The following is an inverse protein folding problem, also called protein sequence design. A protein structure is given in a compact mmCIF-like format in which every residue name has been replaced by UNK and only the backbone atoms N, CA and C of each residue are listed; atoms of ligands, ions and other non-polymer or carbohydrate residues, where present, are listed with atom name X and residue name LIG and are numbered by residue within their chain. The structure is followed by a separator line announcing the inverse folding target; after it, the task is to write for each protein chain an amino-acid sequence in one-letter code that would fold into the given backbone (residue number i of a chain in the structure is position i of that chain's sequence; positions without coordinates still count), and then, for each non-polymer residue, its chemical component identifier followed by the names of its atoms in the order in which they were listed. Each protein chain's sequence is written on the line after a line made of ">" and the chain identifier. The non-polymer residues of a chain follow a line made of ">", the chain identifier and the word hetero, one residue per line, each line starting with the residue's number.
data_IF_260706447805
#
_entry.id   IF_260706447805
#
_cell.length_a   1.000
_cell.length_b   1.000
_cell.length_c   1.000
_cell.angle_alpha   90.00
_cell.angle_beta   90.00
_cell.angle_gamma   90.00
#
_symmetry.space_group_name_H-M   'P 1'
#
loop_
_entity.id
_entity.type
_entity.pdbx_description
1 polymer ?
#
# COMPACT_ATOMS: atom_id res chain seq x y z
N UNK A 1 62.82 -64.97 -7.53
CA UNK A 1 61.55 -65.43 -7.17
C UNK A 1 60.60 -64.71 -5.78
N UNK A 2 59.95 -63.72 -5.85
CA UNK A 2 59.65 -62.96 -6.81
C UNK A 2 58.95 -61.33 -6.35
N UNK A 3 58.72 -60.27 -7.13
CA UNK A 3 58.43 -58.97 -7.13
C UNK A 3 56.68 -59.22 -7.03
N UNK A 4 56.45 -57.60 -6.94
CA UNK A 4 55.39 -56.78 -5.92
C UNK A 4 54.33 -56.32 -6.34
N UNK A 5 53.65 -55.83 -5.36
CA UNK A 5 52.58 -54.73 -5.55
C UNK A 5 51.45 -54.01 -4.54
N UNK A 6 51.56 -52.98 -4.46
CA UNK A 6 50.83 -52.29 -4.00
C UNK A 6 49.51 -51.98 -4.62
N UNK A 7 48.24 -52.15 -4.25
CA UNK A 7 46.82 -51.58 -5.06
C UNK A 7 46.26 -50.11 -4.88
N UNK A 8 46.04 -49.64 -5.19
CA UNK A 8 45.89 -48.44 -5.81
C UNK A 8 45.09 -47.83 -5.13
N UNK A 9 44.65 -45.74 -4.61
CA UNK A 9 44.08 -44.82 -4.77
C UNK A 9 42.92 -45.40 -5.30
N UNK A 10 41.53 -44.81 -4.78
CA UNK A 10 40.38 -44.89 -5.26
C UNK A 10 40.61 -43.66 -6.00
N UNK A 11 39.51 -43.39 -7.55
CA UNK A 11 39.12 -41.90 -7.86
C UNK A 11 37.90 -41.40 -7.66
N UNK A 12 37.70 -39.92 -7.55
CA UNK A 12 36.85 -39.40 -6.89
C UNK A 12 35.58 -40.11 -8.12
N UNK A 13 34.38 -40.33 -7.19
CA UNK A 13 32.99 -40.71 -7.44
C UNK A 13 32.36 -39.27 -8.09
N UNK A 14 31.68 -39.77 -9.48
CA UNK A 14 30.96 -38.28 -10.17
C UNK A 14 29.70 -37.82 -8.99
N UNK A 15 29.31 -36.48 -8.93
CA UNK A 15 28.20 -35.86 -8.19
C UNK A 15 26.89 -36.81 -8.65
N UNK A 16 26.24 -37.19 -7.42
CA UNK A 16 24.63 -38.20 -8.22
C UNK A 16 23.84 -36.69 -8.00
N UNK A 17 23.35 -36.50 -9.01
CA UNK A 17 22.46 -35.51 -9.22
C UNK A 17 21.04 -36.42 -8.74
N UNK A 18 20.51 -35.14 -7.23
CA UNK A 18 19.69 -36.34 -7.08
C UNK A 18 18.84 -35.49 -7.83
N UNK A 19 17.56 -36.75 -8.83
CA UNK A 19 16.31 -36.51 -9.00
C UNK A 19 15.47 -36.13 -7.82
N UNK A 20 15.21 -34.61 -8.09
CA UNK A 20 13.88 -34.43 -7.19
C UNK A 20 12.38 -35.51 -8.10
N UNK A 21 11.65 -35.70 -7.54
CA UNK A 21 10.25 -36.46 -7.91
C UNK A 21 9.32 -35.52 -8.22
N UNK A 22 9.14 -34.89 -9.17
CA UNK A 22 7.65 -33.26 -9.24
C UNK A 22 6.69 -34.44 -9.29
N UNK A 23 6.11 -34.80 -8.26
CA UNK A 23 4.80 -34.88 -8.07
C UNK A 23 3.49 -34.51 -8.26
N UNK A 24 2.92 -34.27 -9.57
CA UNK A 24 1.52 -33.50 -10.08
C UNK A 24 0.37 -33.96 -9.74
N UNK A 25 -0.59 -33.72 -8.83
CA UNK A 25 -1.90 -34.25 -8.48
C UNK A 25 -3.05 -33.07 -9.36
N UNK A 26 -3.20 -33.95 -10.42
CA UNK A 26 -4.26 -33.84 -11.23
C UNK A 26 -5.41 -33.84 -10.51
N UNK A 27 -6.34 -32.63 -10.12
CA UNK A 27 -7.65 -33.31 -9.62
C UNK A 27 -8.58 -32.52 -10.96
N UNK A 28 -9.16 -33.31 -11.78
CA UNK A 28 -10.74 -32.72 -12.41
C UNK A 28 -11.56 -33.94 -12.02
N UNK A 29 -12.80 -33.18 -11.17
CA UNK A 29 -13.87 -33.93 -10.63
C UNK A 29 -14.71 -32.90 -11.39
N UNK A 30 -15.24 -33.42 -12.76
CA UNK A 30 -16.93 -32.99 -13.45
C UNK A 30 -17.49 -33.53 -12.49
N UNK A 31 -18.54 -32.80 -11.97
CA UNK A 31 -19.99 -33.20 -11.53
C UNK A 31 -20.98 -32.42 -11.55
N UNK A 32 -21.72 -32.14 -12.79
CA UNK A 32 -22.74 -31.84 -12.85
C UNK A 32 -24.46 -32.41 -12.03
N UNK A 33 -24.71 -31.21 -11.09
CA UNK A 33 -26.41 -31.53 -10.99
C UNK A 33 -26.62 -30.20 -10.23
N UNK A 34 -28.40 -30.05 -11.02
CA UNK A 34 -29.12 -29.16 -10.57
C UNK A 34 -29.51 -29.47 -9.22
N UNK A 35 -29.69 -28.88 -8.19
CA UNK A 35 -31.42 -28.44 -7.77
C UNK A 35 -31.31 -27.71 -6.45
N UNK A 36 -32.60 -26.45 -6.56
CA UNK A 36 -32.79 -25.81 -4.89
C UNK A 36 -33.11 -26.84 -4.04
N UNK A 37 -32.45 -26.21 -2.60
CA UNK A 37 -33.15 -25.65 -0.95
C UNK A 37 -32.66 -25.75 -0.26
N UNK A 38 -32.81 -24.09 0.28
CA UNK A 38 -33.25 -23.76 1.50
C UNK A 38 -32.53 -24.45 3.20
N UNK A 39 -31.90 -23.74 4.16
CA UNK A 39 -32.24 -23.67 5.01
C UNK A 39 -31.00 -24.67 6.11
N UNK A 40 -30.48 -23.85 7.01
CA UNK A 40 -30.02 -23.70 8.51
C UNK A 40 -28.85 -24.77 9.10
N UNK A 41 -28.16 -24.48 10.39
CA UNK A 41 -26.92 -24.78 10.54
C UNK A 41 -27.10 -26.20 11.48
N UNK A 42 -25.25 -25.96 12.00
CA UNK A 42 -25.11 -26.83 13.02
C UNK A 42 -24.09 -27.68 12.17
N UNK A 43 -22.70 -27.70 13.57
CA UNK A 43 -22.19 -28.86 14.34
C UNK A 43 -20.64 -28.96 13.61
N UNK A 44 -19.79 -29.10 14.05
CA UNK A 44 -17.93 -29.66 14.24
C UNK A 44 -18.23 -31.17 14.31
N UNK A 45 -17.34 -31.79 13.87
CA UNK A 45 -16.89 -33.04 14.54
C UNK A 45 -15.59 -33.45 13.75
N UNK A 46 -14.21 -33.25 14.06
CA UNK A 46 -13.24 -34.32 13.80
C UNK A 46 -13.54 -35.93 13.14
N UNK A 47 -13.13 -36.37 12.16
CA UNK A 47 -12.60 -37.44 11.96
C UNK A 47 -11.34 -37.79 11.50
N UNK A 48 -10.27 -38.32 12.34
CA UNK A 48 -8.96 -39.00 11.89
C UNK A 48 -9.60 -40.24 11.40
N UNK A 49 -8.91 -40.87 10.14
CA UNK A 49 -9.40 -41.87 9.36
C UNK A 49 -8.35 -43.04 9.01
N UNK A 50 -7.63 -43.66 9.66
CA UNK A 50 -6.70 -44.63 9.38
C UNK A 50 -7.32 -45.60 8.49
N UNK A 51 -6.81 -45.80 7.43
CA UNK A 51 -7.22 -47.02 6.11
C UNK A 51 -6.46 -47.49 5.35
N UNK A 52 -6.01 -48.35 5.05
CA UNK A 52 -4.49 -48.73 4.06
C UNK A 52 -5.69 -49.45 2.83
N UNK A 53 -5.64 -49.59 1.74
CA UNK A 53 -5.76 -49.92 0.61
C UNK A 53 -4.70 -50.21 -0.58
N UNK A 54 -3.93 -50.91 -0.30
CA UNK A 54 -3.08 -50.99 -1.75
C UNK A 54 -3.97 -52.31 -3.14
N UNK A 55 -4.33 -51.54 -4.15
CA UNK A 55 -4.12 -52.32 -5.47
C UNK A 55 -4.65 -51.91 -6.46
N UNK A 56 -3.87 -52.02 -7.63
CA UNK A 56 -3.83 -51.68 -9.23
C UNK A 56 -4.19 -50.63 -9.43
N UNK A 57 -2.82 -49.66 -9.61
CA UNK A 57 -3.34 -48.84 -11.02
C UNK A 57 -1.77 -49.07 -11.62
N UNK A 58 -1.64 -50.20 -12.80
CA UNK A 58 -0.44 -50.23 -13.83
C UNK A 58 -0.53 -47.99 -14.07
N UNK A 59 1.06 -48.36 -13.80
CA UNK A 59 1.41 -46.62 -14.95
C UNK A 59 1.36 -47.37 -16.11
N UNK A 60 0.61 -46.74 -16.96
CA UNK A 60 0.95 -46.86 -18.24
C UNK A 60 2.16 -46.01 -18.13
N UNK A 61 3.34 -46.50 -19.15
CA UNK A 61 4.24 -45.61 -19.30
C UNK A 61 4.09 -45.14 -20.98
N UNK A 62 3.73 -43.80 -20.92
CA UNK A 62 3.54 -42.87 -21.77
C UNK A 62 4.94 -42.40 -21.75
N UNK A 63 5.71 -43.34 -23.06
CA UNK A 63 6.86 -43.10 -23.39
C UNK A 63 6.98 -42.09 -24.28
N UNK A 64 6.93 -40.71 -23.14
CA UNK A 64 7.28 -39.32 -23.87
C UNK A 64 8.56 -39.47 -24.27
N UNK A 65 8.70 -39.85 -25.82
CA UNK A 65 9.38 -39.82 -26.95
C UNK A 65 10.49 -38.51 -26.33
N UNK A 66 11.66 -38.79 -26.06
CA UNK A 66 12.89 -37.48 -25.24
C UNK A 66 13.25 -37.26 -26.79
N UNK A 67 12.11 -36.00 -26.98
CA UNK A 67 12.71 -35.14 -28.16
C UNK A 67 13.90 -34.15 -27.55
N UNK A 68 14.81 -34.54 -28.53
CA UNK A 68 16.40 -34.43 -28.10
C UNK A 68 16.27 -32.48 -27.43
N UNK A 69 16.38 -31.98 -26.65
CA UNK A 69 16.60 -30.92 -25.97
C UNK A 69 17.66 -30.38 -26.67
N UNK A 70 17.61 -29.61 -28.19
CA UNK A 70 18.54 -29.02 -28.73
C UNK A 70 20.08 -28.85 -27.71
N UNK A 71 21.29 -28.63 -27.94
CA UNK A 71 22.38 -28.48 -27.27
C UNK A 71 22.78 -26.97 -26.48
N UNK A 72 21.60 -25.64 -27.52
CA UNK A 72 21.25 -24.53 -27.37
C UNK A 72 20.00 -23.94 -26.27
N UNK A 73 19.76 -25.33 -26.33
CA UNK A 73 18.18 -24.82 -24.74
C UNK A 73 18.99 -25.02 -24.10
N UNK A 74 19.96 -26.41 -23.55
CA UNK A 74 20.26 -26.55 -22.56
C UNK A 74 21.17 -25.70 -21.87
N UNK A 75 22.00 -25.00 -22.67
CA UNK A 75 22.73 -23.81 -22.55
C UNK A 75 21.70 -22.58 -21.89
N UNK A 76 21.05 -22.06 -22.45
CA UNK A 76 20.04 -21.10 -22.73
C UNK A 76 19.65 -21.37 -20.75
N UNK A 77 18.59 -22.62 -20.81
CA UNK A 77 18.12 -22.84 -19.50
C UNK A 77 19.48 -23.08 -18.41
N UNK A 78 20.78 -23.39 -18.69
CA UNK A 78 21.62 -23.33 -17.52
C UNK A 78 22.13 -21.70 -17.27
N UNK A 79 22.14 -21.08 -18.37
CA UNK A 79 22.37 -19.47 -18.38
C UNK A 79 21.72 -18.78 -17.12
N UNK A 80 19.88 -19.09 -17.42
CA UNK A 80 18.73 -18.09 -16.67
C UNK A 80 18.99 -19.13 -14.98
N UNK A 81 19.19 -20.36 -15.04
CA UNK A 81 19.57 -21.18 -13.81
C UNK A 81 20.99 -20.42 -12.95
N UNK A 82 22.06 -20.16 -13.56
CA UNK A 82 22.98 -19.13 -13.01
C UNK A 82 22.74 -17.66 -12.88
N UNK A 83 21.72 -17.28 -13.56
CA UNK A 83 21.26 -15.92 -13.16
C UNK A 83 20.48 -15.59 -12.07
N UNK A 84 19.43 -16.78 -12.62
CA UNK A 84 18.38 -16.96 -10.36
C UNK A 84 19.19 -16.86 -10.08
N UNK A 85 20.15 -17.76 -9.74
CA UNK A 85 21.10 -17.96 -8.69
C UNK A 85 21.88 -16.51 -8.40
N UNK A 86 22.46 -15.70 -9.05
CA UNK A 86 23.01 -14.24 -9.07
C UNK A 86 22.37 -13.76 -8.19
N UNK A 87 21.05 -13.10 -8.89
CA UNK A 87 19.88 -12.94 -8.18
C UNK A 87 19.55 -12.58 -6.54
N UNK A 88 19.53 -14.31 -6.51
CA UNK A 88 19.31 -14.79 -5.59
C UNK A 88 20.50 -14.86 -4.01
N UNK A 89 21.48 -14.21 -4.57
CA UNK A 89 22.22 -14.07 -4.06
C UNK A 89 22.62 -12.81 -3.41
N UNK A 90 22.55 -11.78 -4.42
CA UNK A 90 22.28 -10.25 -4.34
C UNK A 90 21.18 -9.74 -3.41
N UNK A 91 19.77 -11.10 -3.38
CA UNK A 91 18.92 -10.39 -2.71
C UNK A 91 18.92 -10.92 -1.11
N UNK A 92 19.66 -11.71 -1.02
CA UNK A 92 19.92 -12.33 0.39
C UNK A 92 21.21 -11.50 1.16
N UNK A 93 22.03 -11.03 0.01
CA UNK A 93 23.02 -9.91 0.82
C UNK A 93 22.15 -8.61 1.00
N UNK A 94 21.51 -8.08 0.13
CA UNK A 94 20.40 -6.99 1.06
C UNK A 94 20.14 -6.74 1.85
N UNK A 95 19.40 -8.32 2.16
CA UNK A 95 18.26 -8.35 3.33
C UNK A 95 19.31 -8.20 4.45
N UNK A 96 20.45 -9.04 4.32
CA UNK A 96 21.47 -9.37 5.22
C UNK A 96 21.62 -8.03 5.95
N UNK A 97 22.21 -7.01 4.77
CA UNK A 97 22.83 -5.59 5.16
C UNK A 97 21.29 -4.97 5.80
N UNK A 98 20.49 -4.71 5.05
CA UNK A 98 19.45 -4.13 5.51
C UNK A 98 18.72 -4.33 7.13
N UNK A 99 18.63 -5.57 6.98
CA UNK A 99 18.77 -5.95 9.02
C UNK A 99 19.65 -5.47 9.67
N UNK A 100 20.77 -5.42 8.94
CA UNK A 100 21.77 -4.93 10.26
C UNK A 100 21.96 -3.11 10.25
N UNK A 101 21.49 -2.78 9.03
CA UNK A 101 21.18 -1.06 9.54
C UNK A 101 19.98 -0.76 10.06
N UNK A 102 18.61 -1.34 10.11
CA UNK A 102 17.80 -1.17 10.49
C UNK A 102 17.88 -1.54 12.20
N UNK A 103 18.44 -2.88 12.50
CA UNK A 103 18.93 -3.11 14.05
C UNK A 103 19.69 -2.44 15.10
N UNK A 104 20.78 -1.32 14.00
CA UNK A 104 21.61 -0.43 14.06
C UNK A 104 20.82 1.60 14.58
N UNK A 105 19.76 1.37 13.37
CA UNK A 105 19.37 2.70 13.35
C UNK A 105 18.04 2.86 14.85
N UNK A 106 17.33 1.53 14.69
CA UNK A 106 16.18 1.25 15.40
C UNK A 106 16.58 1.17 17.03
N UNK A 107 17.46 1.17 17.40
CA UNK A 107 17.37 1.69 18.88
C UNK A 107 17.99 2.73 19.40
N UNK A 108 18.38 4.06 17.69
CA UNK A 108 18.31 5.23 18.00
C UNK A 108 16.73 5.79 18.01
N UNK A 109 16.30 5.44 16.84
CA UNK A 109 14.81 6.00 16.93
C UNK A 109 13.83 5.54 18.19
N UNK A 110 13.95 4.61 18.68
CA UNK A 110 13.38 3.78 20.03
C UNK A 110 13.85 5.27 21.29
N UNK A 111 15.33 5.48 21.39
CA UNK A 111 15.66 6.82 22.36
C UNK A 111 14.99 7.91 22.07
N UNK A 112 14.97 8.31 21.01
CA UNK A 112 13.90 9.45 20.99
C UNK A 112 12.58 9.48 21.15
N UNK A 113 11.89 8.55 20.51
CA UNK A 113 10.69 8.33 20.96
C UNK A 113 10.28 7.89 22.54
N UNK A 114 11.05 7.93 22.88
CA UNK A 114 10.92 7.43 24.47
C UNK A 114 10.92 8.90 25.58
N UNK A 115 12.19 9.73 24.29
CA UNK A 115 12.09 11.13 25.37
C UNK A 115 11.12 11.99 24.94
N UNK A 116 10.52 11.74 23.88
CA UNK A 116 9.61 12.53 23.11
C UNK A 116 8.61 12.40 24.12
N UNK A 117 8.30 10.83 24.61
CA UNK A 117 6.66 10.94 25.41
C UNK A 117 7.43 11.09 26.65
N UNK A 118 8.57 10.89 27.50
CA UNK A 118 8.58 11.66 28.72
C UNK A 118 8.50 13.36 28.62
N UNK A 119 9.06 14.27 27.41
CA UNK A 119 8.81 15.59 27.34
C UNK A 119 7.28 15.89 27.80
N UNK A 120 6.38 15.36 26.68
CA UNK A 120 5.21 15.22 26.54
C UNK A 120 4.68 15.19 27.70
N UNK A 121 4.44 13.60 28.24
CA UNK A 121 4.02 13.89 29.87
C UNK A 121 4.27 14.84 30.64
N UNK A 122 6.04 15.16 30.65
CA UNK A 122 5.90 16.52 31.67
C UNK A 122 5.47 17.82 31.46
N UNK A 123 5.14 18.29 29.95
CA UNK A 123 4.43 19.27 29.41
C UNK A 123 3.16 19.17 29.95
N UNK A 124 2.01 17.99 29.47
CA UNK A 124 0.77 17.77 30.35
C UNK A 124 0.67 18.34 31.51
N UNK A 125 1.88 17.56 32.45
CA UNK A 125 1.60 17.19 33.96
C UNK A 125 2.00 19.18 34.25
N UNK A 126 2.99 19.71 33.39
CA UNK A 126 2.74 20.81 33.97
C UNK A 126 1.67 21.85 33.64
N UNK A 127 0.98 21.79 32.30
CA UNK A 127 0.09 23.13 31.89
C UNK A 127 -1.39 22.47 32.70
N UNK A 128 -1.52 21.56 33.50
CA UNK A 128 -2.66 21.60 34.38
C UNK A 128 -2.99 22.20 35.33
N UNK A 129 -1.55 23.35 35.49
CA UNK A 129 -2.04 24.23 36.40
C UNK A 129 -2.32 25.96 35.91
N UNK A 130 -2.29 26.16 34.83
CA UNK A 130 -2.30 27.46 33.96
C UNK A 130 -3.40 27.22 33.34
N UNK A 131 -4.61 27.93 33.36
CA UNK A 131 -6.01 28.23 33.04
C UNK A 131 -5.67 28.52 31.55
N UNK A 132 -5.45 28.27 30.39
CA UNK A 132 -5.60 28.44 29.42
C UNK A 132 -6.77 27.92 28.77
N UNK A 133 -8.20 28.49 28.45
CA UNK A 133 -9.05 27.77 27.88
C UNK A 133 -9.58 27.38 26.73
N UNK A 134 -8.16 27.56 25.61
CA UNK A 134 -8.25 26.93 24.37
C UNK A 134 -7.77 26.00 24.85
N UNK A 135 -5.91 26.01 25.78
CA UNK A 135 -5.60 24.72 25.44
C UNK A 135 -6.55 23.81 26.39
N UNK A 136 -7.64 23.77 27.00
CA UNK A 136 -8.15 23.06 27.94
C UNK A 136 -9.06 22.16 27.12
N UNK A 137 -9.18 22.53 26.06
CA UNK A 137 -9.92 21.59 24.97
C UNK A 137 -9.23 20.09 24.58
N UNK A 138 -8.17 20.46 24.16
CA UNK A 138 -7.17 18.89 23.91
C UNK A 138 -7.27 18.11 24.74
N UNK A 139 -7.43 16.86 25.01
CA UNK A 139 -7.19 15.90 25.70
C UNK A 139 -5.65 15.44 26.24
N UNK A 140 -5.36 15.36 27.18
CA UNK A 140 -4.34 15.09 27.38
C UNK A 140 -3.72 13.68 26.31
N UNK A 141 -4.79 12.98 26.22
CA UNK A 141 -4.78 11.87 24.96
C UNK A 141 -4.78 11.71 23.49
N UNK A 142 -5.06 13.11 23.27
CA UNK A 142 -5.11 13.74 21.77
C UNK A 142 -3.49 14.18 21.84
N UNK A 143 -3.20 15.01 22.25
CA UNK A 143 -2.02 15.53 22.79
C UNK A 143 -0.83 14.66 22.60
N UNK A 144 -0.90 13.24 23.17
CA UNK A 144 0.36 12.36 22.70
C UNK A 144 -0.17 11.73 21.77
N UNK A 145 -1.09 11.18 21.21
CA UNK A 145 -1.88 10.78 19.92
C UNK A 145 -0.89 11.44 19.11
N UNK A 146 -1.03 13.15 18.74
CA UNK A 146 -0.11 13.77 17.90
C UNK A 146 0.98 14.02 18.09
N UNK A 147 1.49 13.76 19.07
CA UNK A 147 3.34 13.33 19.61
C UNK A 147 3.74 12.82 18.55
N UNK A 148 3.12 11.48 19.01
CA UNK A 148 3.82 10.18 17.99
C UNK A 148 3.54 9.98 16.55
N UNK A 149 2.25 10.70 16.07
CA UNK A 149 2.29 11.12 14.41
C UNK A 149 3.35 12.08 13.97
N UNK A 150 3.27 12.63 14.78
CA UNK A 150 4.51 13.93 14.24
C UNK A 150 5.65 13.64 14.47
N UNK A 151 6.11 12.81 15.37
CA UNK A 151 7.43 11.82 15.25
C UNK A 151 7.50 10.84 14.49
N UNK A 152 6.67 10.01 13.62
CA UNK A 152 6.02 9.25 12.80
C UNK A 152 6.65 10.47 11.09
N UNK A 153 6.24 10.78 11.24
CA UNK A 153 5.75 12.26 9.90
C UNK A 153 7.68 12.41 9.98
N UNK A 154 7.92 13.11 11.17
CA UNK A 154 9.38 13.99 10.72
C UNK A 154 10.09 13.27 10.43
N UNK A 155 10.19 12.15 11.85
CA UNK A 155 11.38 10.93 11.24
C UNK A 155 11.42 10.17 9.88
N UNK A 156 10.34 9.59 9.47
CA UNK A 156 10.51 9.34 7.55
C UNK A 156 10.52 11.07 7.23
N UNK A 157 10.54 12.08 7.13
CA UNK A 157 11.18 12.71 6.15
C UNK A 157 12.60 12.95 6.25
N UNK A 158 13.13 12.68 7.67
CA UNK A 158 14.74 12.87 8.12
C UNK A 158 15.39 11.05 7.26
N UNK A 159 14.60 10.62 7.87
CA UNK A 159 15.29 9.03 7.08
C UNK A 159 15.10 8.50 5.33
N UNK A 160 14.05 9.31 4.44
CA UNK A 160 14.16 9.80 3.39
C UNK A 160 15.94 10.52 2.83
N UNK A 161 15.76 11.78 3.47
CA UNK A 161 17.31 12.50 3.33
C UNK A 161 18.51 11.65 3.70
N UNK A 162 18.25 10.02 4.52
CA UNK A 162 19.78 9.39 5.08
C UNK A 162 19.56 8.56 4.14
N UNK A 163 20.58 9.08 3.04
CA UNK A 163 21.15 7.96 2.25
C UNK A 163 22.12 6.67 2.76
N UNK A 164 21.31 5.63 3.51
CA UNK A 164 22.21 4.62 3.68
C UNK A 164 23.35 3.85 2.63
N UNK A 165 24.44 4.38 2.36
CA UNK A 165 25.09 4.24 1.26
C UNK A 165 25.78 2.81 1.24
N UNK A 166 25.21 1.93 2.16
CA UNK A 166 25.35 0.37 2.37
C UNK A 166 24.10 -0.17 1.52
N UNK A 167 22.98 0.58 2.03
CA UNK A 167 21.72 -0.16 1.07
C UNK A 167 21.43 0.28 0.05
N UNK A 168 22.08 0.00 -1.32
CA UNK A 168 22.08 0.32 -2.16
C UNK A 168 20.85 -0.63 -3.44
N UNK A 169 19.46 -0.10 -3.63
CA UNK A 169 18.10 -0.79 -3.99
C UNK A 169 18.80 -0.69 -5.29
N UNK A 170 19.58 0.03 -6.08
CA UNK A 170 19.89 0.21 -7.11
C UNK A 170 20.51 -1.56 -7.77
N UNK A 171 21.27 -2.05 -7.20
CA UNK A 171 21.80 -3.79 -6.96
C UNK A 171 20.87 -4.25 -7.17
N UNK A 172 19.79 -4.35 -7.36
CA UNK A 172 18.46 -5.24 -7.73
C UNK A 172 18.88 -5.25 -9.21
N UNK A 173 18.99 -4.08 -9.92
CA UNK A 173 19.16 -4.17 -11.21
C UNK A 173 20.57 -4.87 -12.12
N UNK A 174 21.07 -5.26 -11.08
CA UNK A 174 22.35 -5.73 -11.67
C UNK A 174 22.32 -6.95 -12.79
N UNK A 175 21.40 -8.00 -12.55
CA UNK A 175 20.86 -8.64 -13.62
C UNK A 175 19.94 -8.46 -14.46
N UNK A 176 19.44 -7.63 -14.15
CA UNK A 176 18.11 -7.18 -15.22
C UNK A 176 18.06 -7.40 -16.59
N UNK A 177 17.56 -8.49 -17.05
CA UNK A 177 17.95 -8.34 -18.66
C UNK A 177 17.61 -7.21 -19.47
N UNK A 178 18.52 -6.62 -20.99
CA UNK A 178 18.50 -5.40 -21.35
C UNK A 178 17.30 -5.48 -21.86
N UNK A 179 16.69 -7.11 -22.78
CA UNK A 179 15.48 -6.94 -23.51
C UNK A 179 14.25 -8.12 -22.20
N UNK A 180 13.03 -8.06 -22.85
CA UNK A 180 12.35 -8.69 -22.20
C UNK A 180 12.44 -10.19 -22.82
N UNK A 181 12.64 -11.34 -21.98
CA UNK A 181 12.80 -12.45 -22.86
C UNK A 181 11.38 -13.50 -22.76
N UNK A 182 10.94 -13.19 -22.14
CA UNK A 182 9.40 -13.81 -21.85
C UNK A 182 8.24 -13.10 -23.19
N UNK A 183 7.93 -13.88 -23.98
CA UNK A 183 7.01 -13.08 -25.09
C UNK A 183 5.98 -12.87 -25.17
N UNK A 184 5.40 -12.87 -24.03
CA UNK A 184 4.02 -11.94 -23.41
C UNK A 184 4.24 -10.57 -23.55
N UNK A 185 5.43 -10.60 -22.18
CA UNK A 185 6.27 -9.36 -21.74
C UNK A 185 6.29 -8.50 -23.35
N UNK A 186 7.12 -9.28 -23.94
CA UNK A 186 7.55 -8.29 -25.29
C UNK A 186 6.42 -7.61 -26.01
N UNK A 187 5.56 -8.65 -26.11
CA UNK A 187 4.10 -8.34 -27.10
C UNK A 187 3.40 -7.54 -26.13
N UNK A 188 3.38 -7.22 -24.94
CA UNK A 188 2.94 -5.68 -24.02
C UNK A 188 3.34 -5.03 -24.12
N UNK A 189 4.74 -4.86 -24.48
CA UNK A 189 6.03 -3.54 -24.55
C UNK A 189 5.60 -2.91 -25.44
N UNK A 190 5.24 -3.57 -26.58
CA UNK A 190 5.45 -3.44 -28.45
C UNK A 190 3.73 -2.57 -28.45
N UNK A 191 3.22 -3.58 -27.74
CA UNK A 191 1.59 -2.68 -28.03
C UNK A 191 1.53 -1.73 -27.34
N UNK A 192 1.85 -1.78 -26.10
CA UNK A 192 2.00 0.07 -25.20
C UNK A 192 3.24 0.71 -26.05
N UNK A 193 3.87 0.72 -26.71
CA UNK A 193 4.84 1.57 -27.27
C UNK A 193 4.21 2.15 -28.52
N UNK A 194 3.33 1.21 -29.33
CA UNK A 194 2.74 1.19 -30.24
C UNK A 194 1.25 2.53 -29.91
N UNK A 195 0.07 1.75 -28.85
CA UNK A 195 -0.65 3.00 -28.87
C UNK A 195 -0.20 3.89 -28.36
N UNK A 196 0.91 4.70 -27.67
CA UNK A 196 1.28 5.54 -27.24
C UNK A 196 1.92 6.13 -28.20
N UNK A 197 1.62 5.74 -29.63
CA UNK A 197 2.62 6.54 -30.93
C UNK A 197 1.02 7.74 -31.20
N UNK A 198 -0.14 6.72 -31.16
CA UNK A 198 -1.27 7.34 -31.93
C UNK A 198 -2.10 8.27 -30.79
N UNK A 199 -1.70 8.30 -29.86
CA UNK A 199 -2.72 8.84 -28.41
C UNK A 199 -1.30 10.56 -28.25
N UNK A 200 -1.83 11.58 -29.79
CA UNK A 200 -1.54 12.79 -29.50
C UNK A 200 -2.89 13.87 -30.01
N UNK A 201 -2.46 15.13 -29.87
CA UNK A 201 -3.49 15.51 -30.03
C UNK A 201 -4.60 15.65 -29.01
N UNK A 202 -6.38 16.07 -29.41
CA UNK A 202 -7.19 15.98 -28.75
C UNK A 202 -7.09 14.64 -27.87
N UNK A 203 -6.63 13.24 -28.29
CA UNK A 203 -6.55 12.49 -27.19
C UNK A 203 -5.17 11.97 -26.23
N UNK A 204 -4.80 13.37 -26.03
CA UNK A 204 -3.37 13.38 -25.21
C UNK A 204 -3.82 13.53 -23.66
N UNK A 205 -4.87 13.57 -23.48
CA UNK A 205 -5.57 13.13 -21.77
C UNK A 205 -5.98 11.82 -21.94
N UNK A 206 -5.63 10.83 -22.74
CA UNK A 206 -6.05 8.79 -22.66
C UNK A 206 -4.89 8.36 -22.16
N UNK A 207 -3.28 9.60 -22.49
CA UNK A 207 -2.46 8.49 -22.31
C UNK A 207 -1.94 8.25 -20.66
N UNK A 208 -2.68 8.90 -19.40
CA UNK A 208 -2.21 8.60 -18.48
C UNK A 208 -3.25 7.52 -17.56
N UNK A 209 -4.37 7.33 -18.49
CA UNK A 209 -4.93 5.95 -18.10
C UNK A 209 -4.15 4.71 -18.75
N UNK A 210 -3.72 4.85 -20.23
CA UNK A 210 -2.96 4.03 -20.71
C UNK A 210 -1.58 3.66 -20.19
N UNK A 211 -1.22 4.48 -19.42
CA UNK A 211 0.08 4.17 -18.63
C UNK A 211 -0.60 3.48 -16.83
N UNK A 212 -1.15 3.83 -17.01
CA UNK A 212 -1.83 3.28 -15.58
C UNK A 212 -2.27 1.71 -15.84
N UNK A 213 -2.92 1.38 -16.47
CA UNK A 213 -3.21 0.45 -17.04
C UNK A 213 -2.19 -0.70 -17.61
N UNK A 214 -1.17 -0.03 -18.25
CA UNK A 214 -0.27 -1.09 -18.54
C UNK A 214 0.55 -0.80 -17.60
N UNK A 215 0.77 -0.53 -17.11
CA UNK A 215 2.01 -0.45 -15.61
C UNK A 215 1.45 -1.43 -14.87
N UNK A 216 -0.19 -1.22 -14.32
CA UNK A 216 -0.97 -2.26 -13.32
C UNK A 216 -0.96 -3.27 -13.92
N UNK A 217 -0.40 -3.79 -15.71
CA UNK A 217 -0.50 -5.14 -16.35
C UNK A 217 0.52 -5.84 -15.84
N UNK A 218 1.65 -4.92 -16.02
CA UNK A 218 2.85 -5.48 -15.91
C UNK A 218 3.49 -5.71 -14.37
N UNK A 219 2.84 -4.97 -13.69
CA UNK A 219 3.68 -5.17 -12.09
C UNK A 219 2.94 -5.52 -11.11
N UNK A 220 1.33 -5.77 -11.51
CA UNK A 220 0.50 -6.71 -10.39
C UNK A 220 1.43 -8.21 -10.11
N UNK A 221 1.50 -8.52 -9.10
CA UNK A 221 1.28 -9.76 -8.54
C UNK A 221 0.88 -10.57 -8.10
N UNK A 222 -0.46 -10.16 -8.05
CA UNK A 222 -1.85 -11.18 -7.64
C UNK A 222 -2.55 -11.33 -9.18
N UNK A 223 -2.82 -13.01 -9.31
CA UNK A 223 -3.48 -12.79 -10.50
C UNK A 223 -5.02 -12.36 -10.59
N UNK A 224 -5.32 -11.97 -11.88
CA UNK A 224 -6.60 -10.43 -11.92
C UNK A 224 -7.56 -11.86 -11.18
N UNK A 225 -8.62 -11.47 -10.45
CA UNK A 225 -10.26 -12.14 -10.22
C UNK A 225 -11.00 -11.10 -10.51
N UNK A 226 -11.82 -12.38 -11.41
CA UNK A 226 -13.36 -11.64 -12.41
C UNK A 226 -14.43 -12.49 -11.42
N UNK A 227 -15.49 -12.06 -10.62
CA UNK A 227 -16.15 -12.99 -9.49
C UNK A 227 -15.83 -14.10 -8.61
N UNK A 228 -14.98 -13.62 -7.84
CA UNK A 228 -14.12 -15.00 -7.15
C UNK A 228 -13.35 -15.98 -7.88
N UNK A 229 -13.54 -15.87 -9.38
CA UNK A 229 -12.16 -16.31 -10.17
C UNK A 229 -11.11 -15.81 -10.95
N UNK A 230 -10.00 -16.92 -10.49
CA UNK A 230 -8.50 -16.29 -11.61
C UNK A 230 -8.85 -16.04 -12.34
N UNK A 231 -8.82 -15.38 -13.31
CA UNK A 231 -8.69 -14.96 -14.91
C UNK A 231 -7.95 -15.26 -15.32
N UNK A 232 -6.59 -15.11 -14.86
CA UNK A 232 -5.36 -16.10 -15.36
C UNK A 232 -4.82 -16.78 -14.75
N UNK A 233 -4.75 -18.27 -15.51
CA UNK A 233 -3.44 -18.76 -14.52
C UNK A 233 -2.38 -18.48 -13.97
N UNK A 234 -1.61 -18.09 -14.99
CA UNK A 234 -0.46 -17.25 -14.16
C UNK A 234 -0.45 -15.36 -14.66
N UNK A 235 0.11 -14.63 -14.08
CA UNK A 235 0.23 -13.49 -14.11
C UNK A 235 1.53 -13.29 -15.27
N UNK A 236 1.76 -12.49 -15.73
CA UNK A 236 2.49 -11.96 -16.69
C UNK A 236 3.81 -12.23 -16.07
N UNK A 237 4.83 -12.78 -16.90
CA UNK A 237 6.60 -12.78 -16.55
C UNK A 237 7.33 -11.76 -16.83
N UNK A 238 7.54 -11.10 -16.26
CA UNK A 238 8.39 -9.31 -16.93
C UNK A 238 9.04 -9.03 -15.96
N UNK A 239 10.10 -8.48 -16.30
CA UNK A 239 11.72 -8.28 -15.37
C UNK A 239 11.36 -7.30 -14.76
N UNK A 240 10.48 -6.17 -14.85
CA UNK A 240 9.96 -5.24 -13.57
C UNK A 240 9.26 -5.72 -12.65
N UNK A 241 8.48 -6.76 -12.61
CA UNK A 241 7.88 -7.73 -12.19
C UNK A 241 8.47 -8.32 -11.53
N UNK A 242 9.77 -8.45 -11.39
CA UNK A 242 10.70 -10.09 -11.22
C UNK A 242 11.27 -8.76 -10.21
N UNK A 243 11.62 -7.68 -10.41
CA UNK A 243 12.34 -6.98 -9.34
C UNK A 243 11.60 -6.50 -8.38
N UNK A 244 9.96 -5.87 -8.75
CA UNK A 244 9.21 -5.68 -7.43
C UNK A 244 8.39 -6.55 -6.74
N UNK A 245 8.79 -8.22 -7.06
CA UNK A 245 8.79 -9.06 -6.09
C UNK A 245 10.25 -9.58 -5.10
N UNK A 246 11.43 -9.44 -5.56
CA UNK A 246 12.36 -9.51 -5.10
C UNK A 246 12.67 -8.01 -4.12
N UNK A 247 12.32 -7.19 -3.91
CA UNK A 247 12.34 -6.06 -2.97
C UNK A 247 11.13 -6.31 -1.73
N UNK A 248 9.88 -6.74 -2.65
CA UNK A 248 9.04 -7.38 -2.03
C UNK A 248 9.20 -8.43 -0.84
N UNK A 249 10.23 -8.95 -1.31
CA UNK A 249 10.59 -10.39 -0.70
C UNK A 249 11.84 -10.13 0.36
N UNK A 250 12.64 -8.87 0.02
CA UNK A 250 13.64 -8.30 1.25
C UNK A 250 12.57 -7.65 2.17
N UNK A 251 11.50 -6.71 1.59
CA UNK A 251 10.83 -6.05 2.82
C UNK A 251 10.16 -6.80 3.59
N UNK A 252 9.39 -7.95 3.38
CA UNK A 252 9.20 -9.02 4.12
C UNK A 252 9.98 -9.54 4.99
N UNK A 253 11.16 -10.05 4.59
CA UNK A 253 12.00 -10.65 5.38
C UNK A 253 12.81 -9.28 6.30
N UNK A 254 12.89 -8.55 5.78
CA UNK A 254 13.19 -7.20 6.96
C UNK A 254 12.31 -6.79 8.25
N UNK A 255 10.91 -6.86 7.60
CA UNK A 255 9.81 -5.95 8.37
C UNK A 255 8.58 -7.05 9.02
N UNK A 256 8.60 -8.27 8.42
CA UNK A 256 7.63 -9.23 8.73
C UNK A 256 7.48 -9.61 10.15
N UNK A 257 8.76 -9.53 10.59
CA UNK A 257 9.31 -10.13 12.49
C UNK A 257 8.67 -9.04 13.42
N UNK A 258 8.62 -7.87 12.77
CA UNK A 258 8.15 -7.14 14.02
C UNK A 258 6.20 -7.44 14.49
N UNK A 259 5.95 -8.00 12.89
CA UNK A 259 3.81 -8.44 13.10
C UNK A 259 4.09 -9.48 14.03
N UNK A 260 5.15 -10.62 14.03
CA UNK A 260 4.67 -11.64 14.74
C UNK A 260 4.69 -11.75 16.64
N UNK A 261 5.18 -10.07 16.80
CA UNK A 261 5.13 -10.21 18.31
C UNK A 261 4.26 -8.74 18.89
N UNK A 262 3.63 -7.96 17.25
CA UNK A 262 2.49 -7.09 18.28
C UNK A 262 1.33 -7.57 18.30
N UNK A 263 1.20 -8.78 18.21
CA UNK A 263 -0.26 -9.27 18.42
C UNK A 263 -0.23 -9.99 19.73
N UNK A 264 0.87 -9.74 20.73
CA UNK A 264 0.76 -10.63 21.92
C UNK A 264 1.09 -9.56 23.02
N UNK A 265 0.47 -8.86 23.70
CA UNK A 265 0.24 -8.13 25.17
C UNK A 265 0.79 -9.32 25.73
N UNK A 266 1.87 -8.59 26.50
CA UNK A 266 2.73 -10.17 27.90
C UNK A 266 3.15 -11.15 26.85
N UNK A 267 4.65 -11.06 26.30
CA UNK A 267 5.63 -12.07 25.82
C UNK A 267 6.85 -11.65 26.19
N UNK A 268 7.75 -12.78 26.68
CA UNK A 268 8.72 -13.00 27.49
C UNK A 268 10.24 -12.77 26.55
N UNK A 269 10.08 -11.87 25.76
CA UNK A 269 10.99 -11.21 25.14
C UNK A 269 10.82 -9.73 25.14
N UNK A 270 11.94 -9.37 25.84
CA UNK A 270 12.12 -7.78 26.38
C UNK A 270 12.29 -6.75 25.23
N UNK A 271 12.37 -7.57 24.09
CA UNK A 271 12.93 -5.81 23.19
C UNK A 271 12.10 -6.04 22.10
N UNK A 272 10.80 -6.25 22.10
CA UNK A 272 9.37 -5.60 20.76
C UNK A 272 8.45 -4.88 21.78
N UNK A 273 8.26 -4.04 21.76
CA UNK A 273 7.28 -2.99 22.30
C UNK A 273 6.57 -2.42 20.91
N UNK A 274 5.27 -2.19 21.36
CA UNK A 274 4.46 -1.10 20.22
C UNK A 274 4.98 0.17 19.88
N UNK A 275 5.90 0.86 20.47
CA UNK A 275 6.70 2.06 20.50
C UNK A 275 7.97 1.77 19.52
N UNK A 276 8.45 -0.03 19.83
CA UNK A 276 9.74 -0.40 18.74
C UNK A 276 9.06 -0.40 17.05
N UNK A 277 7.77 -0.88 17.21
CA UNK A 277 7.22 -1.51 15.94
C UNK A 277 7.01 0.38 15.70
N UNK A 278 6.27 1.08 16.51
CA UNK A 278 5.99 2.27 16.01
C UNK A 278 7.61 3.11 15.18
N UNK A 279 8.44 2.68 15.80
CA UNK A 279 10.17 3.31 15.34
C UNK A 279 10.45 2.53 13.84
N UNK A 280 9.32 1.76 13.36
CA UNK A 280 9.90 1.47 12.43
C UNK A 280 9.60 1.74 11.06
N UNK A 281 8.24 2.51 11.26
CA UNK A 281 7.99 3.24 10.18
C UNK A 281 8.58 4.15 9.83
N UNK A 282 9.39 5.14 10.24
CA UNK A 282 10.51 5.87 9.42
C UNK A 282 11.09 5.04 8.27
N UNK A 283 11.74 4.15 8.77
CA UNK A 283 12.41 3.21 7.83
C UNK A 283 11.68 2.18 6.29
N UNK A 284 10.75 2.00 7.10
CA UNK A 284 9.68 1.74 5.92
C UNK A 284 9.37 2.41 4.78
N UNK A 285 9.28 3.50 5.55
CA UNK A 285 8.64 5.04 4.44
C UNK A 285 9.85 4.97 3.61
N UNK A 286 11.00 5.42 4.30
CA UNK A 286 11.98 5.53 3.50
C UNK A 286 12.66 4.29 2.24
N UNK A 287 12.37 3.21 2.89
CA UNK A 287 12.90 2.40 1.32
C UNK A 287 11.51 2.08 0.60
N UNK A 288 10.61 2.22 1.16
CA UNK A 288 9.25 2.47 0.06
C UNK A 288 9.31 3.16 -0.98
N UNK A 289 9.96 4.62 -0.23
CA UNK A 289 9.71 6.03 -1.30
C UNK A 289 11.44 5.52 -2.36
N UNK A 290 12.36 5.12 -1.74
CA UNK A 290 13.37 5.22 -2.30
C UNK A 290 13.66 4.32 -3.44
N UNK A 291 12.89 3.45 -3.07
CA UNK A 291 12.69 2.59 -4.42
C UNK A 291 11.49 2.35 -5.10
N UNK A 292 10.27 3.02 -5.32
CA UNK A 292 9.81 3.80 -6.00
C UNK A 292 10.09 4.67 -6.82
N UNK A 293 11.04 5.51 -6.07
CA UNK A 293 12.28 6.06 -7.01
C UNK A 293 12.98 5.62 -7.94
N UNK A 294 13.70 4.18 -7.46
CA UNK A 294 14.15 3.64 -8.54
C UNK A 294 13.56 2.98 -9.48
N UNK A 295 11.93 2.26 -9.06
CA UNK A 295 11.77 1.57 -10.14
C UNK A 295 10.85 2.89 -10.93
N UNK A 296 10.52 3.93 -10.64
CA UNK A 296 10.20 4.86 -11.76
C UNK A 296 11.23 5.28 -12.68
N UNK A 297 12.44 5.15 -12.52
CA UNK A 297 13.46 5.93 -12.99
C UNK A 297 13.67 4.37 -14.10
N UNK A 298 13.89 3.15 -13.87
CA UNK A 298 14.08 2.54 -14.28
C UNK A 298 12.58 2.20 -15.49
N UNK A 299 10.87 1.83 -15.14
CA UNK A 299 10.04 2.21 -15.88
C UNK A 299 10.35 3.87 -17.46
N UNK A 300 10.76 4.88 -16.63
CA UNK A 300 11.18 5.71 -17.74
C UNK A 300 12.56 6.06 -18.51
N UNK A 301 13.34 4.74 -17.96
CA UNK A 301 14.33 4.05 -18.76
C UNK A 301 14.00 3.47 -20.10
N UNK A 302 13.55 2.52 -19.57
CA UNK A 302 12.59 1.11 -20.39
C UNK A 302 11.61 1.64 -21.71
N UNK A 303 10.71 3.59 -21.47
CA UNK A 303 10.16 3.86 -22.14
C UNK A 303 10.68 5.17 -22.29
N UNK A 304 11.17 5.84 -22.43
CA UNK A 304 11.99 6.75 -22.87
C UNK A 304 11.12 8.09 -23.33
N UNK A 305 9.72 7.90 -24.19
CA UNK A 305 8.53 8.80 -24.63
C UNK A 305 8.06 9.13 -23.11
N UNK A 306 8.11 8.52 -22.36
CA UNK A 306 7.59 8.94 -21.07
C UNK A 306 8.20 10.06 -20.19
N UNK A 307 9.41 10.22 -21.08
CA UNK A 307 10.35 11.52 -20.40
C UNK A 307 10.09 13.04 -20.42
N UNK A 308 8.90 12.81 -21.99
CA UNK A 308 8.12 14.04 -22.36
C UNK A 308 7.79 14.78 -21.82
N UNK A 309 6.87 14.48 -20.67
CA UNK A 309 5.76 15.39 -19.88
C UNK A 309 5.89 14.98 -18.55
N UNK A 310 5.90 16.19 -17.26
CA UNK A 310 5.46 16.24 -16.55
C UNK A 310 4.43 15.25 -15.89
N UNK A 311 3.39 15.10 -16.88
CA UNK A 311 2.03 14.19 -16.39
C UNK A 311 2.32 13.21 -16.50
N UNK A 312 3.16 12.73 -17.23
CA UNK A 312 3.04 11.37 -17.68
C UNK A 312 4.46 10.63 -16.59
N UNK A 313 5.59 11.57 -16.58
CA UNK A 313 6.48 10.95 -15.66
C UNK A 313 5.34 10.99 -14.12
N UNK A 314 4.57 12.10 -13.34
CA UNK A 314 3.49 11.65 -12.58
C UNK A 314 2.68 10.61 -12.84
N UNK A 315 2.26 10.33 -13.78
CA UNK A 315 1.06 9.39 -14.18
C UNK A 315 2.07 7.68 -13.79
N UNK A 316 2.91 7.76 -14.08
CA UNK A 316 3.97 6.58 -13.92
C UNK A 316 4.54 6.25 -12.58
N UNK A 317 4.88 7.25 -11.76
CA UNK A 317 5.42 7.36 -9.91
C UNK A 317 3.85 7.40 -9.47
N UNK A 318 2.83 7.44 -9.86
CA UNK A 318 1.61 7.33 -9.45
C UNK A 318 1.36 5.54 -9.07
N UNK A 319 1.41 5.02 -10.60
CA UNK A 319 1.27 3.75 -11.06
C UNK A 319 2.56 2.52 -10.46
N UNK A 320 3.57 3.18 -10.49
CA UNK A 320 4.03 2.66 -9.27
C UNK A 320 4.27 2.52 -8.14
N UNK A 321 3.93 3.58 -7.27
CA UNK A 321 3.52 3.75 -5.96
C UNK A 321 2.20 2.79 -5.71
N UNK A 322 1.44 2.94 -6.18
CA UNK A 322 -0.13 1.98 -6.44
C UNK A 322 0.47 0.42 -6.42
N UNK A 323 1.23 -0.08 -7.34
CA UNK A 323 1.92 -1.64 -7.57
C UNK A 323 2.53 -1.99 -6.21
N UNK A 324 3.70 -0.94 -5.65
CA UNK A 324 4.40 -1.23 -4.76
C UNK A 324 3.21 -1.60 -3.24
N UNK A 325 2.33 -0.55 -2.70
CA UNK A 325 1.33 0.01 -2.01
C UNK A 325 0.50 -1.65 -2.07
N UNK A 326 0.24 -2.39 -3.10
CA UNK A 326 -0.53 -3.38 -3.09
C UNK A 326 0.20 -4.42 -3.63
N UNK A 327 1.16 -4.58 -3.68
CA UNK A 327 2.82 -5.71 -3.16
C UNK A 327 2.98 -5.99 -1.73
N UNK A 328 2.99 -4.70 -0.98
CA UNK A 328 3.58 -4.48 0.45
C UNK A 328 2.41 -4.86 1.27
N UNK A 329 1.26 -4.83 1.14
CA UNK A 329 -0.27 -4.78 1.97
C UNK A 329 -0.06 -5.09 3.05
N UNK A 330 0.30 -6.60 2.88
CA UNK A 330 0.27 -7.30 3.76
C UNK A 330 0.96 -7.02 5.45
N UNK A 331 1.92 -6.30 5.25
CA UNK A 331 3.42 -6.02 5.86
C UNK A 331 3.16 -4.58 6.41
N UNK A 332 2.49 -3.28 5.62
CA UNK A 332 2.34 -1.82 5.83
C UNK A 332 1.65 -2.04 6.44
N UNK A 333 0.06 -2.45 5.95
CA UNK A 333 -0.94 -2.73 6.97
C UNK A 333 -0.86 -2.89 8.12
N UNK A 334 -0.05 -4.43 8.62
CA UNK A 334 -0.10 -4.63 9.72
C UNK A 334 1.12 -3.95 11.12
N UNK A 335 2.24 -2.90 9.91
CA UNK A 335 2.52 -2.53 10.76
C UNK A 335 1.85 -0.72 11.09
N UNK A 336 1.21 -0.60 10.09
CA UNK A 336 0.14 0.40 10.95
C UNK A 336 -0.87 0.33 11.89
N UNK A 337 -1.58 -0.93 11.50
CA UNK A 337 -2.21 -1.45 12.60
C UNK A 337 -1.71 -1.66 14.33
N UNK A 338 -0.40 -2.19 14.33
CA UNK A 338 0.31 -2.33 14.96
C UNK A 338 0.73 -1.44 16.15
N UNK A 339 1.13 -0.45 15.27
CA UNK A 339 1.52 1.09 15.95
C UNK A 339 -0.05 1.61 16.26
N UNK A 340 -0.74 2.11 15.80
CA UNK A 340 -2.05 2.83 15.56
C UNK A 340 -3.13 2.47 15.95
N UNK A 341 -3.38 1.02 16.65
CA UNK A 341 -4.88 0.47 16.59
C UNK A 341 -5.26 1.40 17.76
N UNK A 342 -4.64 1.40 19.29
CA UNK A 342 -5.16 2.03 20.16
C UNK A 342 -5.92 3.77 19.79
N UNK A 343 -4.96 4.23 18.98
CA UNK A 343 -5.19 5.53 18.39
C UNK A 343 -6.64 5.73 17.64
N UNK A 344 -6.58 4.93 16.60
CA UNK A 344 -7.93 4.22 15.66
C UNK A 344 -8.97 3.73 17.10
N UNK A 345 -9.02 3.28 17.62
CA UNK A 345 -10.24 2.79 18.42
C UNK A 345 -10.54 4.14 19.15
N UNK A 346 -9.72 4.91 19.77
CA UNK A 346 -10.14 5.91 20.61
C UNK A 346 -10.59 6.90 19.07
N UNK A 347 -10.35 7.52 18.43
CA UNK A 347 -10.90 8.09 17.38
C UNK A 347 -12.31 7.68 17.09
N UNK A 348 -12.47 6.15 16.60
CA UNK A 348 -13.62 5.52 16.94
C UNK A 348 -14.51 5.73 17.74
N UNK A 349 -14.20 5.54 19.55
CA UNK A 349 -15.14 5.73 20.31
C UNK A 349 -15.53 7.35 20.10
N UNK A 350 -14.63 7.93 20.01
CA UNK A 350 -15.02 9.88 19.98
C UNK A 350 -16.05 9.93 18.90
N UNK A 351 -15.56 9.61 17.40
CA UNK A 351 -17.01 9.68 16.53
C UNK A 351 -18.35 9.12 16.69
N UNK A 352 -18.30 8.19 17.30
CA UNK A 352 -19.61 7.43 17.95
C UNK A 352 -20.47 8.17 18.85
N UNK A 353 -19.79 8.71 19.79
CA UNK A 353 -20.07 9.62 21.00
C UNK A 353 -20.29 11.11 20.55
N UNK A 354 -19.62 11.74 19.24
CA UNK A 354 -19.97 12.90 18.91
C UNK A 354 -21.23 12.87 17.71
N UNK A 355 -22.42 11.44 17.36
CA UNK A 355 -23.49 10.97 16.45
C UNK A 355 -24.32 11.90 16.91
N UNK A 356 -24.49 12.05 18.42
CA UNK A 356 -25.96 12.81 18.92
C UNK A 356 -25.70 14.17 19.12
N UNK A 357 -24.56 14.74 18.94
CA UNK A 357 -24.08 16.05 18.78
C UNK A 357 -24.95 17.39 18.25
N UNK A 358 -25.33 17.96 18.17
CA UNK A 358 -25.89 18.83 17.28
C UNK A 358 -25.00 19.35 16.48
N UNK A 359 -24.75 20.35 15.46
CA UNK A 359 -24.01 21.04 14.30
C UNK A 359 -23.20 22.02 15.25
N UNK A 360 -23.95 22.63 16.23
CA UNK A 360 -23.15 23.63 16.59
C UNK A 360 -21.86 23.31 17.59
N UNK A 361 -21.78 21.77 18.33
CA UNK A 361 -21.02 21.28 18.78
C UNK A 361 -19.31 21.11 18.31
N UNK A 362 -19.35 21.01 16.64
CA UNK A 362 -18.49 20.91 15.85
C UNK A 362 -18.37 22.62 14.81
N UNK A 363 -18.66 23.57 15.74
CA UNK A 363 -18.56 24.73 15.10
C UNK A 363 -19.34 25.50 13.83
N UNK A 364 -20.07 24.77 13.44
CA UNK A 364 -20.61 24.62 12.06
C UNK A 364 -21.54 25.97 12.02
N UNK A 365 -20.94 26.86 11.76
CA UNK A 365 -21.74 28.48 11.45
C UNK A 365 -23.03 28.08 10.55
N UNK A 366 -24.16 29.13 11.18
CA UNK A 366 -25.45 28.61 10.70
C UNK A 366 -25.39 29.00 9.08
N UNK A 367 -24.34 29.61 8.36
CA UNK A 367 -24.21 29.79 6.88
C UNK A 367 -23.99 28.51 6.56
N UNK A 368 -22.94 27.37 7.12
CA UNK A 368 -23.00 26.47 5.93
C UNK A 368 -23.82 24.74 7.21
N UNK A 369 -24.52 25.36 7.81
CA UNK A 369 -25.74 24.16 7.66
C UNK A 369 -26.46 23.35 7.07
N UNK A 370 -27.59 24.27 6.09
CA UNK A 370 -27.63 24.12 4.79
C UNK A 370 -29.20 23.38 5.17
N UNK A 371 -29.77 23.64 6.32
CA UNK A 371 -30.84 23.07 6.74
C UNK A 371 -31.97 24.39 7.16
N UNK A 372 -31.93 25.36 6.48
CA UNK A 372 -32.80 26.26 6.33
C UNK A 372 -32.83 27.38 7.41
N UNK A 373 -32.05 27.06 8.63
CA UNK A 373 -32.22 27.79 9.65
C UNK A 373 -31.50 29.03 10.06
N UNK A 374 -30.78 29.41 8.59
CA UNK A 374 -30.28 30.96 8.40
C UNK A 374 -31.18 31.89 8.33
N UNK A 375 -32.80 31.71 8.11
CA UNK A 375 -33.72 32.58 7.92
C UNK A 375 -34.47 33.16 9.23
N UNK A 376 -34.43 34.28 9.19
CA UNK A 376 -35.25 35.48 10.47
C UNK A 376 -36.73 34.26 9.83
N UNK A 377 -37.37 33.89 11.14
CA UNK A 377 -39.00 33.92 10.89
C UNK A 377 -39.90 34.21 9.89
N UNK A 378 -39.70 35.36 9.75
CA UNK A 378 -40.96 36.18 8.27
C UNK A 378 -40.05 35.80 7.24
N UNK A 379 -39.26 35.24 6.94
CA UNK A 379 -38.81 35.23 5.26
C UNK A 379 -39.03 33.47 5.07
N UNK A 380 -39.70 33.02 5.67
CA UNK A 380 -39.88 31.08 5.81
C UNK A 380 -41.29 30.86 5.03
N UNK A 381 -41.96 32.18 4.97
CA UNK A 381 -43.67 32.13 4.97
C UNK A 381 -44.11 32.20 3.36
N UNK A 382 -43.19 32.89 2.48
CA UNK A 382 -43.05 33.31 1.23
C UNK A 382 -42.52 32.04 -0.15
N UNK A 383 -41.85 30.67 0.28
CA UNK A 383 -40.85 29.94 -0.23
C UNK A 383 -41.19 28.77 -0.36
N UNK A 384 -42.42 28.21 -0.36
CA UNK A 384 -42.37 26.31 0.03
C UNK A 384 -43.57 25.66 -1.38
N UNK A 385 -42.50 25.72 -1.83
CA UNK A 385 -42.98 24.85 -3.23
C UNK A 385 -42.35 23.80 -3.43
N UNK A 386 -40.77 24.41 -2.82
CA UNK A 386 -39.59 23.31 -3.58
C UNK A 386 -38.13 23.18 -2.97
N UNK A 387 -38.80 23.64 -1.56
CA UNK A 387 -37.77 23.45 -0.19
C UNK A 387 -37.07 21.90 -0.16
N UNK A 388 -38.06 21.22 -0.34
CA UNK A 388 -38.12 19.67 -0.15
C UNK A 388 -36.83 19.11 -1.22
N UNK A 389 -37.05 19.33 -2.64
CA UNK A 389 -36.04 19.41 -3.65
C UNK A 389 -34.50 19.70 -3.11
N UNK A 390 -34.66 20.83 -3.15
CA UNK A 390 -33.34 21.60 -2.46
C UNK A 390 -32.44 21.18 -1.44
N UNK A 391 -33.31 20.82 -0.29
CA UNK A 391 -33.35 19.89 0.72
C UNK A 391 -32.04 18.33 0.65
N UNK A 392 -33.21 18.05 -0.40
CA UNK A 392 -32.54 16.64 -0.98
C UNK A 392 -31.35 16.53 -1.90
N UNK A 393 -31.25 17.09 -2.56
CA UNK A 393 -30.33 17.76 -3.59
C UNK A 393 -29.16 18.03 -2.34
N UNK A 394 -29.32 19.03 -1.32
CA UNK A 394 -27.66 19.15 -0.52
C UNK A 394 -27.37 17.78 0.41
N UNK A 395 -29.02 16.76 0.70
CA UNK A 395 -28.88 15.84 1.89
C UNK A 395 -27.69 15.09 0.68
N UNK A 396 -27.94 14.73 -0.73
CA UNK A 396 -27.13 13.96 -1.91
C UNK A 396 -25.58 14.07 -1.88
N UNK A 397 -25.08 15.43 -1.52
CA UNK A 397 -23.67 15.58 -1.63
C UNK A 397 -23.19 15.14 -0.58
N UNK A 398 -23.83 15.59 0.50
CA UNK A 398 -23.61 15.09 2.10
C UNK A 398 -23.22 13.57 2.31
N UNK A 399 -24.41 12.78 1.32
CA UNK A 399 -24.16 11.23 1.23
C UNK A 399 -23.07 10.55 0.23
N UNK A 400 -22.96 11.66 -0.52
CA UNK A 400 -21.86 11.04 -1.00
C UNK A 400 -20.61 11.11 -0.84
N UNK A 401 -20.33 12.31 0.28
CA UNK A 401 -19.20 12.55 1.16
C UNK A 401 -19.22 11.90 2.20
N UNK A 402 -20.37 11.35 2.73
CA UNK A 402 -19.77 10.18 3.93
C UNK A 402 -19.21 9.12 3.06
N UNK A 403 -19.99 8.60 2.15
CA UNK A 403 -19.54 7.22 0.85
C UNK A 403 -18.53 7.44 0.27
N UNK A 404 -18.05 9.04 0.37
CA UNK A 404 -16.25 8.51 0.01
C UNK A 404 -15.39 8.55 0.98
N UNK A 405 -15.79 9.03 2.40
CA UNK A 405 -15.09 8.45 3.56
C UNK A 405 -15.15 7.36 4.12
N UNK A 406 -16.20 6.67 4.25
CA UNK A 406 -16.22 5.27 4.90
C UNK A 406 -15.45 4.34 3.86
N UNK A 407 -15.12 4.44 2.25
CA UNK A 407 -14.61 3.62 1.58
C UNK A 407 -12.94 4.50 1.67
N UNK A 408 -12.72 5.12 2.73
CA UNK A 408 -11.43 5.44 2.24
C UNK A 408 -10.73 4.30 2.74
N UNK A 409 -10.77 3.65 3.71
CA UNK A 409 -10.16 2.21 4.10
C UNK A 409 -9.84 1.22 2.85
N UNK A 410 -10.81 1.60 2.28
CA UNK A 410 -10.40 0.72 1.08
C UNK A 410 -9.81 0.53 -0.01
N UNK A 411 -9.48 1.70 -0.16
CA UNK A 411 -8.56 2.24 -0.80
C UNK A 411 -6.82 1.46 -0.57
N UNK A 412 -6.10 1.64 -1.37
CA UNK A 412 -4.35 0.81 -0.94
C UNK A 412 -3.58 1.69 -0.99
N UNK A 413 -3.88 2.30 -1.99
CA UNK A 413 -2.42 3.56 -2.66
C UNK A 413 -2.77 4.73 -1.62
N UNK A 414 -1.92 5.38 -1.17
CA UNK A 414 -1.63 7.15 -0.81
C UNK A 414 -1.90 7.65 -1.11
N UNK A 415 -1.97 7.80 -2.89
CA UNK A 415 -2.90 8.95 -3.84
C UNK A 415 -3.76 8.57 -4.01
N UNK A 416 -4.53 7.30 -4.57
CA UNK A 416 -6.10 7.46 -3.93
C UNK A 416 -6.81 7.44 -2.49
N UNK A 417 -6.42 7.28 -1.91
CA UNK A 417 -6.69 8.00 -0.40
C UNK A 417 -6.79 9.30 -0.62
N UNK A 418 -5.55 9.82 -1.00
CA UNK A 418 -5.73 11.53 -1.27
C UNK A 418 -6.30 12.36 -1.75
N UNK A 419 -6.70 11.65 -3.02
CA UNK A 419 -7.87 12.03 -4.10
C UNK A 419 -9.21 11.60 -3.66
N UNK A 420 -9.36 10.54 -2.78
CA UNK A 420 -10.61 10.18 -2.07
C UNK A 420 -11.18 11.26 -1.30
N UNK A 421 -9.85 11.86 -0.24
CA UNK A 421 -10.53 12.72 0.65
C UNK A 421 -10.86 13.70 -0.04
N UNK A 422 -10.23 14.50 -1.31
CA UNK A 422 -10.07 15.73 -2.07
C UNK A 422 -11.84 15.38 -2.48
N UNK A 423 -11.57 14.23 -3.12
CA UNK A 423 -13.40 14.22 -3.27
C UNK A 423 -14.26 14.60 -2.71
N UNK A 424 -14.01 14.19 -0.98
CA UNK A 424 -14.72 14.24 0.24
C UNK A 424 -15.25 16.18 0.48
N UNK A 425 -13.97 16.74 0.62
CA UNK A 425 -14.03 18.27 0.16
C UNK A 425 -14.66 18.99 -0.54
N UNK A 426 -14.28 18.38 -2.13
CA UNK A 426 -15.31 18.30 -3.20
C UNK A 426 -17.05 18.49 -3.25
N UNK A 427 -17.31 17.63 -2.61
CA UNK A 427 -18.86 17.12 -2.68
C UNK A 427 -19.35 17.92 -1.43
N UNK A 428 -18.54 18.19 -0.56
CA UNK A 428 -19.51 19.30 0.42
C UNK A 428 -18.81 20.62 0.19
N UNK A 429 -18.00 21.27 -0.43
CA UNK A 429 -18.07 22.79 -1.80
C UNK A 429 -19.18 22.33 -2.46
N UNK A 430 -19.33 21.39 -3.14
CA UNK A 430 -20.93 21.32 -4.18
C UNK A 430 -21.98 21.26 -3.42
N UNK A 431 -22.23 20.75 -2.17
CA UNK A 431 -23.49 20.87 -1.61
C UNK A 431 -23.14 22.11 -1.16
N UNK A 432 -22.18 22.86 -0.53
CA UNK A 432 -22.67 24.25 -0.24
C UNK A 432 -22.74 25.09 -1.51
N UNK A 433 -21.99 25.46 -2.38
CA UNK A 433 -22.56 26.05 -3.88
C UNK A 433 -23.74 25.30 -4.31
N UNK A 434 -24.31 24.05 -4.81
CA UNK A 434 -25.54 24.17 -5.20
C UNK A 434 -26.36 24.64 -4.31
N UNK A 435 -26.57 24.55 -3.19
CA UNK A 435 -27.90 25.41 -2.06
C UNK A 435 -27.82 26.80 -2.33
N UNK A 436 -26.55 27.52 -2.35
CA UNK A 436 -26.74 29.47 -2.44
C UNK A 436 -26.95 29.33 -3.72
N UNK A 437 -26.59 28.51 -4.89
CA UNK A 437 -26.92 28.65 -6.46
C UNK A 437 -28.22 28.97 -6.37
N UNK A 438 -29.28 27.67 -5.58
CA UNK A 438 -30.64 27.81 -5.77
C UNK A 438 -31.18 28.63 -5.05
N UNK A 439 -30.31 29.78 -4.00
CA UNK A 439 -31.03 30.90 -3.70
C UNK A 439 -31.47 32.17 -4.38
N UNK A 440 -32.63 32.92 -4.18
CA UNK A 440 -32.08 34.52 -4.63
C UNK A 440 -31.31 35.17 -4.37
N UNK A 441 -30.48 36.02 -5.63
CA UNK A 441 -29.19 36.35 -5.44
C UNK A 441 -29.24 37.52 -4.46
N UNK A 442 -30.22 37.82 -4.01
CA UNK A 442 -30.32 38.98 -2.61
C UNK A 442 -29.99 38.52 -1.14
N UNK A 443 -30.56 36.49 -1.24
CA UNK A 443 -29.85 36.11 -0.40
C UNK A 443 -28.68 35.33 -0.45
N UNK A 444 -27.92 35.59 -1.43
CA UNK A 444 -26.80 34.74 -1.88
C UNK A 444 -25.25 35.14 -1.29
N UNK A 445 -24.78 34.50 0.07
CA UNK A 445 -23.60 35.66 0.58
C UNK A 445 -22.72 35.52 -0.60
N UNK A 446 -21.74 36.64 -0.13
CA UNK A 446 -20.42 37.13 -1.04
C UNK A 446 -19.84 35.99 -1.51
N UNK A 447 -18.66 35.92 -2.24
CA UNK A 447 -17.76 34.80 -2.43
C UNK A 447 -16.82 35.10 -1.23
N UNK A 448 -16.75 36.20 -1.12
CA UNK A 448 -15.96 36.21 0.45
C UNK A 448 -15.83 36.21 1.82
N UNK A 449 -17.35 36.16 1.84
CA UNK A 449 -18.21 35.05 3.12
C UNK A 449 -18.06 33.82 2.88
N UNK A 450 -18.08 33.10 1.56
CA UNK A 450 -18.10 31.51 1.31
C UNK A 450 -16.26 31.21 1.13
N UNK A 451 -15.88 32.34 0.63
CA UNK A 451 -14.07 31.19 0.81
C UNK A 451 -13.56 31.66 2.07
N UNK A 452 -13.67 30.71 3.14
CA UNK A 452 -12.92 30.62 4.39
C UNK A 452 -11.21 30.80 3.99
N UNK A 453 -10.76 32.12 3.87
CA UNK A 453 -9.81 32.45 3.78
C UNK A 453 -8.97 31.50 5.20
N UNK A 454 -8.04 30.80 5.31
CA UNK A 454 -7.53 30.69 6.85
C UNK A 454 -6.26 31.17 6.87
N UNK A 455 -6.36 32.09 8.15
CA UNK A 455 -5.65 33.23 8.58
C UNK A 455 -4.43 33.26 8.09
N UNK A 456 -4.30 34.62 8.02
CA UNK A 456 -2.88 35.73 7.55
C UNK A 456 -1.89 34.78 8.77
N UNK A 457 -0.86 34.44 8.42
CA UNK A 457 0.55 34.00 9.34
C UNK A 457 0.77 35.99 9.67
N UNK A 458 0.45 36.05 11.44
CA UNK A 458 1.32 36.88 11.81
C UNK A 458 2.14 36.53 11.54
N UNK A 459 2.81 37.36 10.50
CA UNK A 459 4.35 37.54 10.78
C UNK A 459 4.83 38.34 12.12
N UNK A 460 5.23 37.67 12.64
CA UNK A 460 6.20 38.57 14.04
C UNK A 460 6.93 39.74 13.55
N UNK A 461 6.21 40.88 13.40
CA UNK A 461 7.36 41.86 13.43
C UNK A 461 7.95 42.07 14.74
N UNK A 462 9.76 41.27 14.21
CA UNK A 462 10.55 42.01 15.13
C UNK A 462 10.95 43.23 14.70
N UNK A 463 10.23 44.28 15.82
CA UNK A 463 11.45 45.84 15.97
C UNK A 463 12.18 45.96 15.32
N UNK A 464 12.40 46.70 14.59
CA UNK A 464 13.63 47.76 14.59
C UNK A 464 13.85 48.30 15.83
N UNK A 465 14.67 47.79 16.40
CA UNK A 465 15.13 49.05 17.48
C UNK A 465 16.72 49.12 16.74
N UNK A 466 17.07 50.41 16.91
CA UNK A 466 18.76 51.01 16.73
C UNK A 466 19.45 50.48 17.96
#
# INVERSE_FOLDING_TARGET
>A
MSWPTCPPAPLPLPASISKRTLIFCSHQHIGTASDRAVVGPGNAECYSSTGTEADFAQPRIVELQQGAAYPEQLKFLAEEDARLERRNAVVKELTATRQDAIARRLDNLVLQFEQLQQRTTAQIGACGNNGDENEGRRSPGTQLMTAKLNFVVEQSALELQHVDGNVKWTRLLEELPIEERDYLGRAADEKFAEQMKYLRGERESEREALIQRHLHGILVLTAPHRNGQTVAKTSMHHSLRHLLQAFANIFRSCYADFLQYAGQGFGVRRDVSVDRVTCTLPLVAADVTQFAAVLTQVVVFKYPFLQSSEAQHNAVQRSVVAALFDALQPVLHGLYVASFQREDSILDDVAELARTNPLAYFEVKPLFRLDGSRSDAQQQEQFVADGNERRLLTLRHYNAAVYHLNNLASERSPYAKLERLAQVCEEIDRAIKVYYDSMPTELRPSPEQLNMYVTQPTINQCGNEN
#
